data_IF_714617070760
#
_entry.id   IF_714617070760
#
_cell.length_a   1.000
_cell.length_b   1.000
_cell.length_c   1.000
_cell.angle_alpha   90.00
_cell.angle_beta   90.00
_cell.angle_gamma   90.00
#
_symmetry.space_group_name_H-M   'P 1'
#
loop_
_entity.id
_entity.type
_entity.pdbx_description
1 polymer ?
#
# COMPACT_ATOMS: atom_id res chain seq x y z
N UNK A 1 -17.31 9.33 -0.70
CA UNK A 1 -18.47 9.90 -0.54
C UNK A 1 -18.89 10.93 -1.11
N UNK A 2 -19.84 10.95 -2.51
CA UNK A 2 -20.31 12.11 -2.57
C UNK A 2 -20.25 12.86 -3.80
N UNK A 3 -18.56 12.54 -4.06
CA UNK A 3 -17.93 12.84 -5.47
C UNK A 3 -18.21 12.27 -6.87
N UNK A 4 -18.92 13.45 -7.70
CA UNK A 4 -19.59 12.68 -8.97
C UNK A 4 -19.00 12.32 -9.61
N UNK A 5 -17.12 12.61 -9.42
CA UNK A 5 -16.49 12.05 -10.51
C UNK A 5 -16.18 10.61 -10.56
N UNK A 6 -16.22 10.49 -9.30
CA UNK A 6 -15.74 8.93 -8.89
C UNK A 6 -16.91 8.08 -9.10
N UNK A 7 -16.70 7.06 -9.97
CA UNK A 7 -17.73 5.55 -9.87
C UNK A 7 -17.02 4.58 -8.64
N UNK A 8 -17.76 4.93 -7.74
CA UNK A 8 -17.60 4.13 -6.73
C UNK A 8 -18.20 3.41 -5.80
N UNK A 9 -19.15 2.66 -6.99
CA UNK A 9 -20.24 1.52 -6.15
C UNK A 9 -19.96 0.31 -4.79
N UNK A 10 -19.04 -0.39 -5.41
CA UNK A 10 -19.15 -1.30 -4.65
C UNK A 10 -18.19 -0.69 -2.90
N UNK A 11 -18.04 0.37 -2.72
CA UNK A 11 -17.55 1.36 -1.50
C UNK A 11 -18.36 2.17 -1.09
N UNK A 12 -19.33 2.64 -1.86
CA UNK A 12 -20.49 3.35 -1.51
C UNK A 12 -21.37 2.14 -1.14
N UNK A 13 -21.46 1.22 -1.71
CA UNK A 13 -22.60 -0.23 -0.91
C UNK A 13 -22.01 -0.50 0.53
N UNK A 14 -20.90 -0.57 0.88
CA UNK A 14 -20.13 -1.24 2.19
C UNK A 14 -20.13 0.58 3.06
N UNK A 15 -20.13 1.76 2.54
CA UNK A 15 -20.78 2.66 3.17
C UNK A 15 -22.05 2.75 3.74
N UNK A 16 -22.85 2.68 2.55
CA UNK A 16 -24.53 2.41 3.19
C UNK A 16 -24.80 1.68 4.15
N UNK A 17 -23.96 0.43 4.78
CA UNK A 17 -24.65 -0.58 5.18
C UNK A 17 -23.58 -0.79 6.87
N UNK A 18 -22.64 0.10 6.75
CA UNK A 18 -22.13 0.21 7.83
C UNK A 18 -21.75 1.84 8.46
N UNK A 19 -21.10 1.90 9.50
CA UNK A 19 -20.81 3.65 10.22
C UNK A 19 -19.61 4.14 9.19
N UNK A 20 -19.34 5.29 8.79
CA UNK A 20 -18.98 6.27 8.27
C UNK A 20 -18.80 7.15 9.03
N UNK A 21 -17.07 7.31 9.47
CA UNK A 21 -16.35 8.12 10.21
C UNK A 21 -15.80 9.76 9.38
N UNK A 22 -16.52 10.65 9.90
CA UNK A 22 -16.20 12.18 8.86
C UNK A 22 -15.06 12.30 9.24
N UNK A 23 -14.64 11.92 10.30
CA UNK A 23 -13.25 12.81 11.25
C UNK A 23 -12.34 11.53 11.55
N UNK A 24 -11.75 10.95 10.50
CA UNK A 24 -10.73 9.97 11.17
C UNK A 24 -9.15 10.46 10.66
N UNK A 25 -8.66 10.03 11.68
CA UNK A 25 -7.04 10.52 11.70
C UNK A 25 -6.07 9.73 11.93
N UNK A 26 -4.68 9.71 11.61
CA UNK A 26 -4.01 9.15 11.70
C UNK A 26 -2.36 9.73 12.57
N UNK A 27 -1.59 9.08 13.33
CA UNK A 27 -1.19 9.16 14.58
C UNK A 27 0.43 9.96 13.44
N UNK A 28 0.47 9.95 12.13
CA UNK A 28 1.39 10.67 11.86
C UNK A 28 1.19 10.61 9.68
N UNK A 29 1.00 12.05 9.42
CA UNK A 29 0.80 12.16 8.15
C UNK A 29 1.96 11.64 7.34
N UNK A 30 2.54 10.97 7.23
CA UNK A 30 3.49 9.83 6.29
C UNK A 30 3.54 8.48 6.81
N UNK A 31 3.49 8.30 5.04
CA UNK A 31 3.24 6.64 5.13
C UNK A 31 4.27 5.48 6.31
N UNK A 32 5.10 5.58 5.93
CA UNK A 32 6.09 4.57 7.50
C UNK A 32 5.99 5.14 8.64
N UNK A 33 5.89 6.11 9.06
CA UNK A 33 5.19 6.18 10.48
C UNK A 33 3.68 5.92 10.78
N UNK A 34 2.64 6.39 10.65
CA UNK A 34 1.54 5.99 10.01
C UNK A 34 1.40 4.50 10.31
N UNK A 35 2.44 4.19 9.39
CA UNK A 35 1.65 1.92 9.25
C UNK A 35 2.66 1.51 10.72
N UNK A 36 3.55 2.16 10.83
CA UNK A 36 4.31 1.50 11.83
C UNK A 36 3.20 1.53 13.24
N UNK A 37 3.08 3.17 14.16
CA UNK A 37 1.86 3.23 14.68
C UNK A 37 0.67 2.19 14.65
N UNK A 38 -0.30 1.84 13.68
CA UNK A 38 -0.80 1.15 13.37
C UNK A 38 -0.59 -0.16 13.42
N UNK A 39 0.63 -0.97 13.13
CA UNK A 39 0.83 -2.34 13.05
C UNK A 39 1.65 -2.22 14.68
N UNK A 40 2.18 -1.40 15.10
CA UNK A 40 2.59 -1.77 16.72
C UNK A 40 1.12 -1.47 17.67
N UNK A 41 0.34 -0.85 17.78
CA UNK A 41 -0.18 -0.18 18.65
C UNK A 41 0.55 1.29 19.52
N UNK A 42 1.58 1.58 18.85
CA UNK A 42 2.36 2.56 19.74
C UNK A 42 2.32 3.95 19.04
N UNK A 43 2.76 4.43 19.49
CA UNK A 43 2.34 6.12 18.71
C UNK A 43 4.37 5.78 18.51
N UNK A 44 4.42 7.24 16.70
CA UNK A 44 5.58 6.92 16.27
C UNK A 44 7.09 7.28 17.05
N UNK A 45 6.62 7.80 17.99
CA UNK A 45 7.64 8.20 18.86
C UNK A 45 8.13 7.39 19.87
N UNK A 46 7.70 6.28 19.93
CA UNK A 46 7.30 5.14 20.99
C UNK A 46 8.62 4.18 20.35
N UNK A 47 7.71 3.59 19.21
CA UNK A 47 8.13 2.54 18.03
C UNK A 47 9.57 3.35 17.40
N UNK A 48 10.03 4.67 17.56
CA UNK A 48 11.26 4.86 17.00
C UNK A 48 11.03 5.16 15.57
N UNK A 49 9.94 5.12 14.96
CA UNK A 49 9.93 5.19 13.35
C UNK A 49 8.91 6.63 13.08
N UNK A 50 9.37 7.67 13.29
CA UNK A 50 8.84 8.98 12.65
C UNK A 50 9.84 9.74 11.56
N UNK A 51 9.91 8.96 10.39
CA UNK A 51 10.19 8.95 8.84
C UNK A 51 10.26 7.97 8.33
N UNK A 52 10.01 7.98 6.58
CA UNK A 52 10.06 6.49 5.85
C UNK A 52 11.77 6.45 6.40
N UNK A 53 12.58 7.26 6.01
CA UNK A 53 13.91 6.92 6.16
C UNK A 53 14.18 5.55 7.42
N UNK A 54 13.50 5.85 8.44
CA UNK A 54 13.48 4.88 9.63
C UNK A 54 12.63 3.34 9.93
N UNK A 55 11.67 3.37 8.30
CA UNK A 55 10.96 2.14 8.59
C UNK A 55 11.96 0.84 8.71
N UNK A 56 12.86 0.53 8.29
CA UNK A 56 13.97 -0.61 8.33
C UNK A 56 14.16 -0.90 10.19
N UNK A 57 13.75 0.22 10.99
CA UNK A 57 14.03 0.10 12.17
C UNK A 57 12.47 -0.41 13.21
N UNK A 58 11.44 -0.85 12.22
CA UNK A 58 10.24 -1.16 13.03
C UNK A 58 10.42 -2.23 13.61
N UNK A 59 11.20 -3.31 13.16
CA UNK A 59 11.32 -4.94 13.50
C UNK A 59 12.24 -4.71 14.89
N UNK A 60 13.16 -4.24 14.89
CA UNK A 60 14.18 -3.85 15.88
C UNK A 60 13.62 -3.25 17.29
N UNK A 61 12.72 -2.67 16.85
CA UNK A 61 12.07 -1.62 17.93
C UNK A 61 11.01 -1.83 18.59
N UNK A 62 10.31 -2.35 17.86
CA UNK A 62 9.37 -3.45 18.26
C UNK A 62 9.79 -4.54 19.52
N UNK A 63 11.21 -5.09 19.25
CA UNK A 63 11.42 -6.18 20.09
C UNK A 63 10.60 -7.17 20.37
N UNK A 64 10.38 -7.61 21.78
CA UNK A 64 9.68 -8.75 21.81
C UNK A 64 7.92 -8.64 21.66
N UNK A 65 7.81 -7.76 21.59
CA UNK A 65 6.33 -7.14 21.35
C UNK A 65 5.99 -7.95 20.13
N UNK A 66 4.27 -8.44 20.10
CA UNK A 66 3.99 -8.69 18.97
C UNK A 66 3.08 -7.37 17.97
N UNK A 67 3.31 -7.66 16.94
CA UNK A 67 3.34 -6.52 15.81
C UNK A 67 1.54 -7.26 15.61
N UNK A 68 0.47 -6.20 15.14
CA UNK A 68 -0.69 -6.41 15.12
C UNK A 68 -0.99 -8.03 14.14
N UNK A 69 -0.56 -8.22 13.01
CA UNK A 69 -0.99 -8.98 12.28
C UNK A 69 0.02 -9.88 12.95
N UNK A 70 1.07 -10.55 13.82
CA UNK A 70 1.60 -11.43 14.26
C UNK A 70 0.22 -12.00 15.80
N UNK A 71 0.04 -10.79 16.27
CA UNK A 71 -0.88 -11.04 17.21
C UNK A 71 -2.03 -11.76 17.14
N UNK A 72 -3.01 -11.48 15.67
CA UNK A 72 -3.63 -12.76 14.89
C UNK A 72 -3.21 -13.91 15.10
N UNK A 73 -2.13 -13.81 14.25
CA UNK A 73 -0.97 -15.29 14.18
C UNK A 73 -1.25 -15.81 15.69
N UNK A 74 -0.30 -15.27 16.16
CA UNK A 74 -0.37 -16.08 17.66
C UNK A 74 -1.31 -16.61 18.22
N UNK A 75 -3.02 -16.17 17.58
CA UNK A 75 -4.42 -16.75 18.14
C UNK A 75 -4.84 -17.34 17.54
N UNK A 76 -4.14 -18.09 16.62
CA UNK A 76 -4.80 -19.06 15.17
C UNK A 76 -5.15 -18.80 14.16
N UNK A 77 -5.11 -17.50 14.02
CA UNK A 77 -5.99 -16.78 12.95
C UNK A 77 -4.49 -17.41 11.80
N UNK A 78 -5.04 -16.99 10.22
CA UNK A 78 -4.35 -17.11 9.02
C UNK A 78 -4.33 -15.80 8.76
N UNK A 79 -2.79 -15.34 8.87
CA UNK A 79 -2.52 -14.24 8.62
C UNK A 79 -1.15 -13.71 7.29
N UNK A 80 -2.20 -12.89 6.46
CA UNK A 80 -1.18 -12.58 5.26
C UNK A 80 -1.33 -11.28 4.91
N UNK A 81 -0.53 -10.82 4.01
CA UNK A 81 -0.70 -9.74 3.23
C UNK A 81 -0.88 -9.59 1.48
N UNK A 82 -1.42 -8.69 1.53
CA UNK A 82 -1.19 -8.17 -0.32
C UNK A 82 -0.62 -7.08 -0.77
N UNK A 83 0.83 -6.80 -0.97
CA UNK A 83 1.40 -5.78 -1.35
C UNK A 83 1.69 -5.26 0.17
N UNK A 84 1.36 -3.54 -0.38
CA UNK A 84 2.17 -2.54 1.03
C UNK A 84 0.83 -2.39 2.25
N UNK A 85 1.58 -3.26 3.47
CA UNK A 85 1.25 -2.94 4.43
C UNK A 85 2.11 -2.34 5.39
N UNK A 86 3.62 -2.87 5.42
CA UNK A 86 4.50 -2.11 6.16
C UNK A 86 4.98 -1.01 5.11
N UNK A 87 6.14 -0.30 5.35
CA UNK A 87 6.98 0.69 4.35
C UNK A 87 7.47 -0.21 3.01
N UNK A 88 6.36 -0.79 2.46
CA UNK A 88 7.31 -0.61 0.94
C UNK A 88 7.93 0.34 0.66
N UNK A 89 8.74 0.77 -0.61
CA UNK A 89 9.27 1.87 -0.90
C UNK A 89 8.56 2.02 -2.78
N UNK A 90 7.75 2.87 -2.58
CA UNK A 90 7.30 2.57 -4.19
C UNK A 90 7.42 4.18 -5.08
N UNK A 91 7.87 3.70 -6.54
CA UNK A 91 7.29 2.30 -7.15
C UNK A 91 8.61 1.76 -7.31
N UNK A 92 9.94 1.61 -6.00
CA UNK A 92 11.04 1.00 -6.30
C UNK A 92 10.61 -1.08 -6.07
N UNK A 93 10.22 -0.99 -4.83
CA UNK A 93 10.12 -2.25 -4.59
C UNK A 93 9.06 -2.79 -5.10
N UNK A 94 7.84 -1.81 -5.76
CA UNK A 94 7.17 -2.40 -6.38
C UNK A 94 6.93 -3.07 -7.89
N UNK A 95 8.14 -2.71 -8.60
CA UNK A 95 8.57 -2.67 -9.82
C UNK A 95 9.69 -3.89 -9.67
N UNK A 96 10.44 -4.00 -8.48
CA UNK A 96 11.70 -5.12 -8.43
C UNK A 96 10.59 -6.07 -8.04
N UNK A 97 9.48 -6.36 -7.06
CA UNK A 97 8.96 -7.13 -6.73
C UNK A 97 9.28 -7.71 -5.15
N UNK A 98 9.73 -6.81 -4.97
CA UNK A 98 10.35 -7.14 -3.25
C UNK A 98 9.93 -6.88 -2.18
N UNK A 99 9.73 -6.92 -1.03
CA UNK A 99 9.14 -6.85 0.16
C UNK A 99 9.39 -5.08 0.82
N UNK A 100 10.66 -4.85 0.46
CA UNK A 100 11.04 -3.64 1.47
C UNK A 100 10.98 -4.00 2.69
N UNK A 101 11.31 -3.16 3.82
CA UNK A 101 10.87 -3.23 5.33
C UNK A 101 9.23 -3.41 5.62
N UNK A 102 9.43 -4.84 6.18
CA UNK A 102 8.68 -5.77 6.11
C UNK A 102 9.10 -6.26 7.99
N UNK A 103 7.73 -6.67 8.22
CA UNK A 103 8.16 -7.90 9.33
C UNK A 103 7.77 -9.09 9.45
N UNK A 104 8.00 -10.22 8.93
CA UNK A 104 7.86 -11.72 8.60
C UNK A 104 7.14 -12.13 9.23
N UNK A 105 7.41 -12.22 10.75
CA UNK A 105 6.56 -12.49 11.58
C UNK A 105 5.07 -12.23 12.23
N UNK A 106 4.72 -11.13 11.07
CA UNK A 106 3.20 -11.20 10.81
C UNK A 106 2.13 -11.82 10.19
N UNK A 107 2.90 -13.09 9.33
CA UNK A 107 2.33 -13.20 8.33
C UNK A 107 2.43 -14.57 8.22
N UNK A 108 1.55 -15.79 7.47
CA UNK A 108 1.84 -16.78 6.92
C UNK A 108 2.06 -16.80 5.34
N UNK A 109 1.13 -16.39 4.36
CA UNK A 109 1.55 -15.57 3.76
C UNK A 109 2.14 -13.82 2.78
N UNK A 110 3.23 -13.60 2.14
CA UNK A 110 2.96 -12.62 1.83
C UNK A 110 3.44 -12.25 0.44
N UNK A 111 2.40 -11.56 -0.22
CA UNK A 111 1.94 -11.59 -1.50
C UNK A 111 2.73 -9.83 -2.54
N UNK A 112 4.16 -10.10 -2.79
CA UNK A 112 4.52 -8.69 -3.65
C UNK A 112 3.66 -8.72 -4.86
N UNK A 113 2.89 -7.55 -5.43
CA UNK A 113 2.27 -7.25 -6.18
C UNK A 113 3.46 -6.71 -7.46
N UNK A 114 4.13 -7.29 -8.73
CA UNK A 114 5.23 -6.54 -9.35
C UNK A 114 4.28 -5.94 -10.59
N UNK A 115 4.45 -4.94 -10.88
CA UNK A 115 3.90 -4.27 -11.92
C UNK A 115 4.83 -3.18 -12.61
N UNK A 116 4.81 -3.04 -14.18
CA UNK A 116 5.54 -1.63 -14.44
C UNK A 116 5.15 -0.47 -14.66
N UNK A 117 3.85 -0.52 -13.76
CA UNK A 117 3.50 1.22 -13.28
C UNK A 117 3.74 2.18 -14.01
N UNK A 118 4.69 3.35 -13.68
CA UNK A 118 4.96 4.16 -14.65
C UNK A 118 6.16 3.91 -15.90
N UNK A 119 6.58 2.93 -15.65
CA UNK A 119 7.56 1.97 -17.07
C UNK A 119 6.52 1.60 -17.65
N UNK A 120 5.37 1.33 -17.57
CA UNK A 120 4.60 0.88 -19.08
C UNK A 120 4.36 0.91 -20.26
N UNK A 121 4.50 0.45 -20.91
CA UNK A 121 4.77 0.63 -22.24
C UNK A 121 3.17 1.87 -22.73
N UNK A 122 3.41 2.71 -23.41
CA UNK A 122 2.58 3.50 -23.99
C UNK A 122 2.80 5.05 -24.15
N UNK A 123 1.85 5.91 -24.48
CA UNK A 123 2.04 7.32 -24.33
C UNK A 123 2.58 8.33 -22.68
N UNK A 124 3.97 8.39 -22.57
CA UNK A 124 3.96 8.96 -20.94
C UNK A 124 3.91 10.42 -21.31
N UNK A 125 3.05 11.16 -20.02
CA UNK A 125 3.23 12.38 -20.16
C UNK A 125 3.28 12.55 -18.70
N UNK A 126 4.27 13.64 -18.51
CA UNK A 126 4.58 14.09 -17.54
C UNK A 126 4.14 15.49 -17.04
N UNK A 127 3.86 16.04 -15.95
CA UNK A 127 2.91 17.25 -15.90
C UNK A 127 3.96 17.57 -14.36
N UNK A 128 4.42 19.03 -14.31
CA UNK A 128 4.76 19.28 -13.26
C UNK A 128 3.64 20.79 -12.37
N UNK A 129 3.55 20.07 -10.83
CA UNK A 129 2.64 20.93 -10.23
C UNK A 129 2.21 22.24 -10.30
N UNK A 130 3.71 22.78 -10.79
CA UNK A 130 3.43 24.80 -10.87
C UNK A 130 2.99 25.23 -12.36
N UNK A 131 2.96 24.98 -13.10
CA UNK A 131 1.87 25.08 -14.38
C UNK A 131 1.44 23.89 -15.17
N UNK A 132 0.95 22.74 -15.02
CA UNK A 132 1.44 21.54 -15.86
C UNK A 132 1.82 21.59 -16.71
N UNK A 133 3.29 21.99 -17.42
CA UNK A 133 4.02 21.57 -17.65
C UNK A 133 4.69 20.78 -18.23
N UNK A 134 4.96 19.80 -19.60
CA UNK A 134 5.51 18.92 -19.61
C UNK A 134 6.88 18.88 -18.82
N UNK A 135 6.93 17.77 -18.56
CA UNK A 135 8.39 17.27 -18.06
C UNK A 135 9.26 16.28 -19.32
N UNK A 136 10.60 16.54 -19.63
CA UNK A 136 11.48 15.87 -20.59
C UNK A 136 11.13 14.49 -19.83
N UNK A 137 11.45 13.62 -21.08
CA UNK A 137 11.13 11.87 -21.11
C UNK A 137 12.62 11.85 -19.81
N UNK A 138 13.15 12.52 -19.98
CA UNK A 138 14.98 11.58 -19.32
C UNK A 138 14.58 12.14 -18.34
N UNK A 139 13.32 12.90 -17.78
CA UNK A 139 12.94 12.79 -16.08
C UNK A 139 12.01 11.70 -15.88
N UNK A 140 11.83 10.69 -15.94
CA UNK A 140 11.22 10.07 -15.86
C UNK A 140 11.77 8.79 -14.87
N UNK A 141 12.96 8.56 -15.43
CA UNK A 141 13.63 8.15 -14.05
C UNK A 141 14.00 8.44 -13.11
N UNK A 142 13.89 9.61 -12.81
CA UNK A 142 14.68 10.32 -11.71
C UNK A 142 13.09 10.51 -10.53
N UNK A 143 11.94 9.12 -10.72
CA UNK A 143 11.19 9.00 -9.94
C UNK A 143 10.12 9.96 -9.03
N UNK A 144 9.80 9.43 -8.43
CA UNK A 144 8.87 10.50 -7.45
C UNK A 144 9.33 11.82 -6.88
N UNK A 145 8.65 12.89 -7.31
CA UNK A 145 8.86 14.14 -6.66
C UNK A 145 7.95 15.42 -7.25
N UNK A 146 6.82 15.49 -7.08
CA UNK A 146 6.14 16.58 -6.83
C UNK A 146 5.95 17.30 -8.38
N UNK A 147 6.24 15.92 -9.03
CA UNK A 147 5.12 15.64 -10.56
C UNK A 147 4.02 14.41 -10.46
N UNK A 148 3.00 15.23 -11.23
CA UNK A 148 2.21 14.51 -11.37
C UNK A 148 2.28 13.49 -13.10
N UNK A 149 1.99 12.43 -13.00
CA UNK A 149 2.78 11.98 -14.91
C UNK A 149 0.99 10.70 -15.27
N UNK A 150 0.96 10.65 -16.10
CA UNK A 150 -0.19 9.37 -17.08
C UNK A 150 0.76 8.90 -18.05
N UNK A 151 0.02 7.51 -17.68
CA UNK A 151 0.34 6.67 -18.63
C UNK A 151 -0.82 6.15 -19.62
N UNK A 152 -0.80 6.45 -20.76
CA UNK A 152 -2.03 6.08 -21.72
C UNK A 152 -1.48 4.82 -22.40
N UNK A 153 -1.72 3.50 -21.88
CA UNK A 153 -1.55 2.39 -22.34
C UNK A 153 -2.75 1.74 -23.11
N UNK A 154 -2.95 1.01 -23.83
CA UNK A 154 -3.87 -0.11 -24.60
C UNK A 154 -4.22 -0.81 -23.64
N UNK A 155 -5.94 -1.24 -23.41
CA UNK A 155 -7.03 -1.17 -22.53
C UNK A 155 -6.46 -2.46 -21.70
N UNK A 156 -5.77 -3.58 -23.09
CA UNK A 156 -5.49 -4.47 -21.57
C UNK A 156 -4.05 -4.37 -20.74
N UNK A 157 -3.68 -3.03 -20.69
CA UNK A 157 -2.06 -3.28 -19.71
C UNK A 157 -2.76 -2.97 -18.18
N UNK A 158 -3.63 -2.26 -18.15
CA UNK A 158 -4.14 -2.10 -16.76
C UNK A 158 -4.45 -3.79 -16.05
N UNK A 159 -4.20 -4.72 -16.97
CA UNK A 159 -4.13 -6.16 -15.99
C UNK A 159 -2.85 -6.95 -15.26
N UNK A 160 -2.13 -5.71 -16.14
CA UNK A 160 -0.51 -6.03 -15.48
C UNK A 160 -0.35 -5.09 -14.35
N UNK A 161 -0.68 -4.30 -13.73
CA UNK A 161 -0.96 -3.50 -12.57
C UNK A 161 -0.93 -3.65 -11.50
N UNK A 162 0.33 -3.40 -10.62
CA UNK A 162 0.28 -3.85 -9.17
C UNK A 162 -1.24 -3.83 -8.15
N UNK A 163 -1.91 -2.74 -8.95
CA UNK A 163 -3.59 -2.99 -8.00
C UNK A 163 -4.39 -3.59 -8.59
N UNK A 164 -4.42 -4.28 -9.75
CA UNK A 164 -5.22 -5.11 -10.17
C UNK A 164 -4.70 -6.61 -9.67
N UNK A 165 -3.41 -6.46 -10.01
CA UNK A 165 -2.72 -7.91 -9.62
C UNK A 165 -2.92 -8.03 -7.56
N UNK A 166 -2.92 -7.25 -6.77
CA UNK A 166 -3.02 -6.75 -5.75
C UNK A 166 -4.96 -7.52 -5.27
N UNK A 167 -5.88 -6.52 -6.30
CA UNK A 167 -7.37 -7.29 -6.03
C UNK A 167 -7.59 -8.43 -5.74
N UNK A 168 -6.92 -8.95 -6.67
CA UNK A 168 -7.07 -10.39 -7.40
C UNK A 168 -6.48 -11.19 -6.70
N UNK A 169 -5.37 -11.20 -5.86
CA UNK A 169 -4.73 -11.70 -4.74
C UNK A 169 -5.75 -11.99 -3.20
N UNK A 170 -6.14 -10.46 -3.01
CA UNK A 170 -6.95 -10.94 -2.41
C UNK A 170 -8.54 -11.19 -1.96
N UNK A 171 -8.90 -11.45 -3.28
CA UNK A 171 -9.73 -12.28 -3.27
C UNK A 171 -10.08 -14.13 -3.48
N UNK A 172 -8.67 -14.20 -3.85
CA UNK A 172 -8.59 -15.24 -3.68
C UNK A 172 -7.72 -15.90 -2.20
N UNK A 173 -7.31 -15.34 -2.10
CA UNK A 173 -6.96 -15.31 -0.27
C UNK A 173 -8.38 -15.41 0.38
N UNK A 174 -9.31 -14.50 0.05
CA UNK A 174 -10.67 -14.38 1.00
C UNK A 174 -11.51 -15.48 0.75
N UNK A 175 -11.63 -16.04 -0.51
CA UNK A 175 -12.17 -17.34 -1.28
C UNK A 175 -11.68 -18.58 -0.24
N UNK A 176 -10.26 -18.70 -0.60
CA UNK A 176 -9.40 -19.88 0.17
C UNK A 176 -9.90 -20.04 1.77
N UNK A 177 -9.66 -18.49 2.30
CA UNK A 177 -9.90 -18.84 3.88
C UNK A 177 -10.92 -18.32 4.75
N UNK A 178 -12.45 -18.17 3.55
CA UNK A 178 -14.00 -18.13 4.10
C UNK A 178 -14.16 -19.08 5.29
N UNK A 179 -14.20 -20.24 5.22
CA UNK A 179 -14.21 -21.28 6.50
C UNK A 179 -13.20 -21.01 7.68
N UNK A 180 -12.26 -20.30 7.88
CA UNK A 180 -11.58 -20.00 8.92
C UNK A 180 -11.06 -18.71 9.68
N UNK A 181 -10.69 -18.21 10.41
CA UNK A 181 -10.46 -16.87 11.32
C UNK A 181 -9.26 -17.03 10.35
N UNK A 182 -9.18 -15.36 9.39
CA UNK A 182 -7.80 -14.79 8.98
C UNK A 182 -7.97 -13.53 9.32
N UNK A 183 -6.92 -12.65 9.02
CA UNK A 183 -6.40 -11.27 9.14
C UNK A 183 -5.89 -10.54 8.23
#
# INVERSE_FOLDING_TARGET
YGNRQCRTPHIDKLASKGIRFENAYCQFPVCGPSRAAMMSGMYCQNIGVIGNGASDRFTANLGNRPSLGQHFKNHGWYSARVSKIYHMRVPGDITAGVDGPDHKASWDDAFNCQGPEWMSAGKHEHLSNEKLKRIPEQHYKLGFGGAFYTVRTQSAAGDFQPDKIAADKAIQLLKFNKNSPFF
#
